data_IF_569794899841
#
_entry.id   IF_569794899841
#
_cell.length_a   1.000
_cell.length_b   1.000
_cell.length_c   1.000
_cell.angle_alpha   90.00
_cell.angle_beta   90.00
_cell.angle_gamma   90.00
#
_symmetry.space_group_name_H-M   'P 1'
#
loop_
_entity.id
_entity.type
_entity.pdbx_description
1 polymer ?
#
# COMPACT_ATOMS: atom_id res chain seq x y z
N UNK A 1 -37.45 4.45 26.57
CA UNK A 1 -36.50 4.11 24.82
C UNK A 1 -35.02 4.03 25.33
N UNK A 2 -34.62 3.11 25.22
CA UNK A 2 -32.89 2.87 24.56
C UNK A 2 -32.70 3.43 23.57
N UNK A 3 -32.03 3.79 23.87
CA UNK A 3 -31.04 5.43 22.74
C UNK A 3 -30.78 4.03 21.42
N UNK A 4 -30.89 5.04 20.35
CA UNK A 4 -30.27 4.37 19.55
C UNK A 4 -28.64 3.74 19.47
N UNK A 5 -28.29 4.51 20.02
CA UNK A 5 -26.50 4.46 20.92
C UNK A 5 -26.51 3.30 21.99
N UNK A 6 -27.58 2.85 23.00
CA UNK A 6 -27.48 1.33 23.50
C UNK A 6 -27.66 0.39 22.81
N UNK A 7 -28.54 0.52 22.07
CA UNK A 7 -28.75 -0.70 20.83
C UNK A 7 -27.47 -0.80 20.17
N UNK A 8 -26.74 -0.15 19.45
CA UNK A 8 -25.41 -0.44 18.73
C UNK A 8 -24.38 -0.91 19.84
N UNK A 9 -24.15 -0.48 20.69
CA UNK A 9 -23.21 -1.11 21.87
C UNK A 9 -23.30 -2.32 22.34
N UNK A 10 -24.59 -2.67 22.47
CA UNK A 10 -24.80 -3.80 23.12
C UNK A 10 -24.53 -5.11 21.59
N UNK A 11 -25.06 -4.49 20.34
CA UNK A 11 -24.65 -5.34 19.85
C UNK A 11 -22.96 -5.44 19.21
N UNK A 12 -22.49 -4.31 19.43
CA UNK A 12 -21.05 -4.63 19.14
C UNK A 12 -20.19 -5.49 20.42
N UNK A 13 -20.69 -5.26 21.46
CA UNK A 13 -20.34 -6.55 23.25
C UNK A 13 -20.52 -7.65 22.50
N UNK A 14 -21.48 -7.97 22.07
CA UNK A 14 -21.65 -9.15 20.73
C UNK A 14 -21.14 -10.06 20.35
N UNK A 15 -20.97 -9.20 18.99
CA UNK A 15 -19.94 -9.22 18.05
C UNK A 15 -18.55 -9.85 18.22
N UNK A 16 -18.47 -8.70 19.05
CA UNK A 16 -16.96 -8.73 19.99
C UNK A 16 -16.47 -10.40 20.71
N UNK A 17 -17.59 -10.66 21.29
CA UNK A 17 -17.74 -12.30 21.85
C UNK A 17 -17.85 -13.27 20.79
N UNK A 18 -18.06 -13.02 19.67
CA UNK A 18 -18.70 -14.00 19.23
C UNK A 18 -17.22 -14.42 18.09
N UNK A 19 -17.08 -13.39 17.56
CA UNK A 19 -15.36 -13.35 17.14
C UNK A 19 -14.15 -13.70 17.84
N UNK A 20 -14.20 -13.75 19.43
CA UNK A 20 -13.61 -14.24 20.43
C UNK A 20 -13.58 -15.38 20.61
N UNK A 21 -14.95 -16.07 20.27
CA UNK A 21 -15.28 -17.32 20.29
C UNK A 21 -14.60 -18.34 18.43
N UNK A 22 -13.97 -17.44 18.13
CA UNK A 22 -13.17 -17.94 16.50
C UNK A 22 -14.18 -17.80 15.71
N UNK A 23 -15.23 -17.04 15.27
CA UNK A 23 -16.54 -16.76 14.48
C UNK A 23 -15.97 -15.41 13.89
N UNK A 24 -16.34 -15.16 12.43
CA UNK A 24 -15.95 -14.11 11.58
C UNK A 24 -16.97 -13.34 11.86
N UNK A 25 -16.86 -12.07 12.51
CA UNK A 25 -17.77 -11.25 12.94
C UNK A 25 -16.64 -10.35 12.34
N UNK A 26 -15.64 -9.88 11.61
CA UNK A 26 -14.59 -8.47 11.41
C UNK A 26 -15.96 -7.16 10.45
N UNK A 27 -16.39 -7.71 10.08
CA UNK A 27 -17.18 -7.29 8.76
C UNK A 27 -18.32 -6.14 9.37
N UNK A 28 -19.11 -7.19 10.32
CA UNK A 28 -19.81 -6.68 11.22
C UNK A 28 -19.63 -6.26 12.08
N UNK A 29 -18.48 -6.02 12.95
CA UNK A 29 -17.92 -5.46 13.84
C UNK A 29 -17.64 -3.76 13.20
N UNK A 30 -17.04 -3.84 11.99
CA UNK A 30 -16.75 -2.68 11.20
C UNK A 30 -17.65 -1.95 11.26
N UNK A 31 -18.89 -2.44 10.70
CA UNK A 31 -20.32 -2.14 10.41
C UNK A 31 -20.70 -0.88 11.68
N UNK A 32 -21.18 -1.57 12.89
CA UNK A 32 -21.46 -1.47 13.96
C UNK A 32 -20.94 -0.17 14.51
N UNK A 33 -19.14 -0.20 14.20
CA UNK A 33 -18.48 0.90 14.73
C UNK A 33 -18.38 2.31 13.88
N UNK A 34 -18.67 1.92 12.44
CA UNK A 34 -19.23 3.07 11.76
C UNK A 34 -20.57 3.82 12.53
N UNK A 35 -21.37 3.35 12.07
CA UNK A 35 -22.61 3.30 12.98
C UNK A 35 -22.16 4.52 14.00
N UNK A 36 -21.65 3.73 15.46
CA UNK A 36 -21.48 4.18 16.75
C UNK A 36 -20.93 5.64 16.07
N UNK A 37 -19.77 5.81 15.52
CA UNK A 37 -19.13 6.72 15.30
C UNK A 37 -20.38 7.77 14.72
N UNK A 38 -20.80 7.56 13.50
CA UNK A 38 -21.69 8.48 12.86
C UNK A 38 -22.63 8.84 14.11
N UNK A 39 -23.13 8.11 14.86
CA UNK A 39 -23.78 8.66 16.07
C UNK A 39 -23.48 9.74 16.98
N UNK A 40 -22.09 8.77 17.45
CA UNK A 40 -21.75 10.26 18.18
C UNK A 40 -20.87 11.61 17.67
N UNK A 41 -20.56 11.53 16.38
CA UNK A 41 -19.48 12.86 16.23
C UNK A 41 -20.10 13.26 14.77
N UNK A 42 -21.04 12.70 14.14
CA UNK A 42 -21.85 13.12 12.77
C UNK A 42 -21.36 13.09 11.63
N UNK A 43 -20.31 12.37 11.80
CA UNK A 43 -19.43 12.04 10.35
C UNK A 43 -19.15 10.42 10.42
N UNK A 44 -18.90 9.75 9.33
CA UNK A 44 -18.35 8.38 9.33
C UNK A 44 -16.93 7.86 9.44
N UNK A 45 -17.04 7.05 10.24
CA UNK A 45 -15.93 6.35 10.27
C UNK A 45 -15.25 5.94 9.37
N UNK A 46 -13.67 5.83 8.85
CA UNK A 46 -13.16 5.12 8.07
C UNK A 46 -11.77 4.02 8.54
N UNK A 47 -12.21 2.87 8.28
CA UNK A 47 -10.90 2.01 8.65
C UNK A 47 -9.86 2.08 7.49
N UNK A 48 -8.32 1.73 7.71
CA UNK A 48 -7.78 1.25 7.23
C UNK A 48 -7.83 0.67 5.68
N UNK A 49 -9.11 -0.32 5.71
CA UNK A 49 -9.10 -1.62 4.77
C UNK A 49 -10.06 -0.85 4.17
N UNK A 50 -10.60 0.95 4.37
CA UNK A 50 -11.96 1.01 4.04
C UNK A 50 -10.65 2.18 3.05
N UNK A 51 -9.83 1.84 2.87
CA UNK A 51 -8.87 2.64 2.57
C UNK A 51 -9.40 2.28 0.51
N UNK A 52 -10.87 3.25 -0.48
CA UNK A 52 -10.55 3.12 -1.49
C UNK A 52 -9.68 3.66 -2.10
N UNK A 53 -8.81 3.20 -2.96
CA UNK A 53 -7.86 3.70 -3.41
C UNK A 53 -8.38 4.42 -4.67
N UNK A 54 -8.32 5.57 -4.26
CA UNK A 54 -9.00 6.70 -5.56
C UNK A 54 -8.12 6.50 -6.64
N UNK A 55 -9.03 6.07 -7.73
CA UNK A 55 -8.32 6.21 -9.02
C UNK A 55 -7.45 7.22 -9.29
N UNK A 56 -5.94 6.94 -9.20
CA UNK A 56 -5.02 7.66 -9.29
C UNK A 56 -5.14 8.29 -10.52
N UNK A 57 -5.86 9.55 -10.55
CA UNK A 57 -5.25 10.59 -12.01
C UNK A 57 -4.03 10.68 -12.36
N UNK A 58 -4.30 10.24 -14.13
CA UNK A 58 -2.83 10.16 -14.73
C UNK A 58 -2.25 9.10 -14.21
N UNK A 59 -2.68 8.12 -13.32
CA UNK A 59 -2.17 6.54 -13.90
C UNK A 59 -2.95 5.63 -14.88
N UNK A 60 -2.13 4.40 -15.78
CA UNK A 60 -3.05 3.91 -16.84
C UNK A 60 -4.00 2.87 -15.88
N UNK A 61 -4.67 2.66 -16.68
CA UNK A 61 -6.20 2.29 -16.44
C UNK A 61 -5.58 0.75 -15.91
N UNK A 62 -4.69 0.00 -17.09
CA UNK A 62 -4.34 -1.45 -17.23
C UNK A 62 -3.24 -1.94 -15.98
N UNK A 63 -2.55 -0.79 -16.01
CA UNK A 63 -1.20 -0.94 -15.30
C UNK A 63 -2.01 -0.72 -13.45
N UNK A 64 -3.03 0.21 -13.63
CA UNK A 64 -3.77 -0.04 -11.59
C UNK A 64 -4.21 -1.54 -12.10
N UNK A 65 -4.87 -1.73 -12.87
CA UNK A 65 -5.76 -3.17 -12.59
C UNK A 65 -4.52 -4.31 -12.52
N UNK A 66 -3.63 -4.71 -13.12
CA UNK A 66 -2.91 -5.25 -12.61
C UNK A 66 -1.87 -5.08 -11.50
N UNK A 67 -1.77 -3.90 -10.78
CA UNK A 67 -1.75 -3.80 -9.33
C UNK A 67 -2.36 -4.06 -8.64
N UNK A 68 -3.78 -3.86 -8.79
CA UNK A 68 -5.11 -4.47 -7.83
C UNK A 68 -5.12 -5.75 -7.91
N UNK A 69 -4.95 -6.73 -9.25
CA UNK A 69 -5.46 -8.06 -8.85
C UNK A 69 -4.24 -8.98 -7.69
N UNK A 70 -5.28 -9.79 -6.94
CA UNK A 70 -4.89 -10.38 -6.16
C UNK A 70 -3.52 -10.94 -5.86
N UNK A 71 -2.97 -11.12 -7.00
CA UNK A 71 -1.46 -11.49 -7.10
C UNK A 71 -0.50 -10.62 -8.50
N UNK A 72 0.46 -10.02 -8.39
CA UNK A 72 1.65 -10.60 -7.18
C UNK A 72 2.41 -8.99 -6.24
N UNK A 73 2.66 -9.27 -5.54
CA UNK A 73 3.50 -8.04 -5.08
C UNK A 73 4.27 -7.53 -5.58
N UNK A 74 4.77 -7.81 -7.05
CA UNK A 74 5.60 -6.86 -8.03
C UNK A 74 5.07 -6.81 -9.08
N UNK A 75 4.38 -6.20 -10.13
CA UNK A 75 3.97 -5.94 -11.45
C UNK A 75 5.18 -6.19 -12.58
N UNK A 76 5.36 -7.30 -13.31
CA UNK A 76 6.21 -6.97 -14.37
C UNK A 76 5.89 -5.92 -15.37
N UNK A 77 6.84 -5.28 -15.63
CA UNK A 77 6.29 -4.16 -16.34
C UNK A 77 7.96 -3.95 -17.70
N UNK A 78 7.09 -3.67 -19.02
CA UNK A 78 8.18 -3.93 -20.21
C UNK A 78 8.19 -2.47 -20.48
N UNK A 79 8.71 -2.07 -21.50
CA UNK A 79 9.02 -1.12 -22.92
C UNK A 79 7.60 -0.26 -23.05
N UNK A 80 7.35 -0.94 -22.84
CA UNK A 80 4.94 -0.69 -23.41
C UNK A 80 4.72 0.08 -22.13
N UNK A 81 5.09 -0.03 -20.71
CA UNK A 81 5.05 0.58 -19.57
C UNK A 81 5.80 1.93 -19.27
N UNK A 82 6.56 2.82 -20.37
CA UNK A 82 7.05 3.45 -20.06
C UNK A 82 6.08 4.99 -19.77
N UNK A 83 6.63 5.89 -19.02
CA UNK A 83 5.41 7.06 -18.51
C UNK A 83 4.19 6.67 -18.61
N UNK A 84 3.68 5.89 -18.03
CA UNK A 84 2.26 5.12 -17.34
C UNK A 84 1.96 5.74 -16.25
N UNK A 85 3.12 6.38 -15.74
CA UNK A 85 2.43 6.71 -13.94
C UNK A 85 3.30 5.88 -13.12
N UNK A 86 3.90 4.49 -13.05
CA UNK A 86 4.38 3.71 -12.38
C UNK A 86 4.95 4.34 -10.95
N UNK A 87 6.10 5.31 -11.34
CA UNK A 87 6.29 6.03 -9.81
C UNK A 87 5.83 6.74 -9.14
N UNK A 88 4.42 7.44 -10.40
CA UNK A 88 3.78 8.41 -9.41
C UNK A 88 2.75 7.68 -8.75
N UNK A 89 2.47 6.54 -9.29
CA UNK A 89 1.42 5.69 -7.88
C UNK A 89 2.26 4.76 -6.80
N UNK A 90 3.14 4.22 -6.78
CA UNK A 90 4.07 4.09 -5.55
C UNK A 90 4.77 5.32 -4.80
N UNK A 91 4.62 6.92 -5.25
CA UNK A 91 4.52 7.91 -4.79
C UNK A 91 3.68 8.00 -3.68
N UNK A 92 1.97 8.38 -4.33
CA UNK A 92 1.11 8.11 -3.53
C UNK A 92 0.74 7.81 -2.80
N UNK A 93 0.82 6.10 -3.06
CA UNK A 93 0.98 4.74 -2.37
C UNK A 93 1.82 5.06 -0.87
N UNK A 94 2.76 5.38 -0.94
CA UNK A 94 3.95 5.80 0.11
C UNK A 94 3.30 6.84 0.98
N UNK A 95 2.74 7.79 0.30
CA UNK A 95 2.23 8.91 1.32
C UNK A 95 0.83 8.29 1.94
N UNK A 96 0.47 7.62 1.46
CA UNK A 96 -1.16 7.01 1.82
C UNK A 96 -0.97 6.11 2.83
N UNK A 97 0.06 4.95 2.46
CA UNK A 97 0.30 4.04 3.62
C UNK A 97 1.46 4.13 4.53
N UNK A 98 2.08 5.26 4.61
CA UNK A 98 3.78 5.44 5.26
C UNK A 98 4.47 4.10 5.27
N UNK A 99 4.32 3.95 3.82
CA UNK A 99 5.61 2.84 3.63
C UNK A 99 7.04 3.47 2.42
N UNK A 100 7.62 3.24 2.95
CA UNK A 100 8.84 3.76 1.90
C UNK A 100 8.89 3.12 0.21
N UNK A 101 9.33 3.91 -0.58
CA UNK A 101 9.52 3.46 -1.89
C UNK A 101 11.35 3.04 -1.84
N UNK A 102 11.61 1.80 -2.75
CA UNK A 102 12.78 1.71 -2.40
C UNK A 102 12.98 1.67 -4.37
N UNK A 103 14.31 2.48 -4.72
CA UNK A 103 14.67 2.85 -5.95
C UNK A 103 15.94 2.46 -6.16
N UNK A 104 16.58 1.93 -7.06
CA UNK A 104 17.60 1.38 -7.47
C UNK A 104 18.59 3.02 -7.11
N UNK A 105 20.26 2.07 -6.61
CA UNK A 105 21.18 2.71 -5.91
C UNK A 105 21.96 3.64 -7.29
N UNK A 106 21.40 3.63 -8.77
CA UNK A 106 22.50 4.59 -9.66
C UNK A 106 21.09 5.56 -9.64
N UNK A 107 20.14 5.49 -8.90
CA UNK A 107 18.78 6.74 -8.95
C UNK A 107 19.22 8.26 -8.66
N UNK A 108 19.37 9.35 -9.38
CA UNK A 108 19.49 10.60 -9.19
C UNK A 108 18.20 10.74 -8.01
N UNK A 109 18.38 10.81 -6.97
CA UNK A 109 17.29 10.98 -5.73
C UNK A 109 16.86 12.62 -5.87
N UNK A 110 17.35 13.41 -6.98
CA UNK A 110 16.62 14.83 -7.08
C UNK A 110 15.69 14.73 -8.02
N UNK A 111 15.74 13.28 -8.70
CA UNK A 111 14.69 13.29 -9.84
C UNK A 111 12.96 12.93 -8.88
N UNK A 112 13.21 12.33 -8.49
CA UNK A 112 12.41 11.44 -7.06
C UNK A 112 11.66 12.55 -6.49
N UNK A 113 12.65 13.79 -6.04
CA UNK A 113 12.30 14.84 -4.54
C UNK A 113 11.89 16.13 -5.85
N UNK A 114 11.75 16.00 -6.98
CA UNK A 114 11.43 16.98 -8.13
C UNK A 114 10.16 16.47 -8.16
N UNK A 115 9.58 15.53 -8.73
CA UNK A 115 9.20 15.10 -9.16
C UNK A 115 7.69 14.94 -7.80
N UNK A 116 7.87 14.51 -6.82
CA UNK A 116 7.19 15.07 -5.55
C UNK A 116 7.07 16.47 -5.40
N UNK A 117 7.72 16.93 -5.50
CA UNK A 117 7.57 18.68 -5.12
C UNK A 117 6.85 19.14 -6.47
N UNK A 118 6.41 18.63 -7.07
CA UNK A 118 5.74 18.98 -8.63
C UNK A 118 4.23 18.26 -8.60
N UNK A 119 4.52 16.90 -7.82
CA UNK A 119 3.17 16.39 -7.95
C UNK A 119 1.95 16.81 -6.47
N UNK A 120 2.73 17.80 -4.95
CA UNK A 120 2.55 17.71 -3.89
C UNK A 120 2.84 16.59 -2.98
N UNK A 121 3.35 15.56 -3.58
CA UNK A 121 3.41 14.12 -2.97
C UNK A 121 4.44 14.55 -1.84
N UNK A 122 3.96 13.88 -0.58
CA UNK A 122 5.06 13.43 0.55
C UNK A 122 5.34 11.92 1.07
N UNK A 123 6.32 11.56 0.13
CA UNK A 123 6.86 10.23 0.37
C UNK A 123 8.32 10.35 0.92
N UNK A 124 8.72 8.84 1.77
CA UNK A 124 9.85 8.93 1.52
C UNK A 124 10.52 7.39 0.72
N UNK A 125 11.27 8.12 0.24
CA UNK A 125 12.46 7.44 -0.81
C UNK A 125 13.83 6.98 -0.45
N UNK A 126 14.03 5.85 -0.41
CA UNK A 126 15.42 4.90 -0.12
C UNK A 126 16.07 4.42 -1.58
N UNK A 127 17.55 4.80 -1.37
CA UNK A 127 18.35 4.07 -2.37
C UNK A 127 18.33 2.38 -1.94
N UNK A 128 19.18 1.73 -2.48
CA UNK A 128 18.75 0.12 -2.41
C UNK A 128 19.85 0.17 -1.35
N UNK A 129 20.97 0.39 -1.94
CA UNK A 129 22.13 0.41 -0.69
C UNK A 129 21.90 0.88 0.55
N UNK A 130 20.99 1.78 1.19
CA UNK A 130 20.76 2.64 1.64
C UNK A 130 19.59 1.95 2.81
N UNK A 131 19.31 0.34 2.90
CA UNK A 131 18.64 -0.08 3.59
C UNK A 131 19.76 -1.00 4.85
N UNK A 132 20.80 -1.41 4.78
CA UNK A 132 21.26 -1.71 6.25
C UNK A 132 21.02 -1.03 6.96
N UNK A 133 21.06 -1.26 8.18
CA UNK A 133 20.28 -1.10 9.77
C UNK A 133 19.12 -0.47 9.73
N UNK A 134 18.71 -0.32 8.31
CA UNK A 134 16.46 0.04 8.66
C UNK A 134 15.93 -0.89 9.13
N UNK A 135 15.08 -0.53 10.55
CA UNK A 135 13.99 -0.58 10.65
C UNK A 135 12.55 -0.89 9.75
N UNK A 136 11.94 -1.41 8.95
CA UNK A 136 11.21 -1.44 7.78
C UNK A 136 10.12 -2.03 8.07
N UNK A 137 8.95 -1.91 9.26
CA UNK A 137 8.40 -2.91 10.06
C UNK A 137 7.14 -3.32 9.01
N UNK A 138 6.95 -2.18 8.88
CA UNK A 138 5.32 -1.89 7.31
C UNK A 138 5.55 -2.29 6.45
N UNK A 139 7.26 -3.01 5.64
CA UNK A 139 7.56 -3.28 4.36
C UNK A 139 8.02 -2.52 3.81
N UNK A 140 7.55 -2.29 2.09
CA UNK A 140 8.15 -1.30 1.24
C UNK A 140 7.23 -1.47 -0.21
N UNK A 141 7.39 -0.77 -0.96
CA UNK A 141 7.48 -0.82 -1.93
C UNK A 141 8.60 -0.73 -3.50
N UNK A 142 8.62 -1.69 -3.89
CA UNK A 142 10.13 -1.51 -5.09
C UNK A 142 9.57 -0.68 -6.21
N UNK A 143 10.61 0.23 -6.86
CA UNK A 143 10.36 0.94 -8.06
C UNK A 143 10.86 0.05 -9.11
N UNK A 144 10.72 0.39 -10.47
CA UNK A 144 11.12 -0.39 -11.67
C UNK A 144 12.78 -0.04 -11.76
N UNK A 145 12.98 0.99 -11.10
CA UNK A 145 14.84 1.22 -11.06
C UNK A 145 15.56 0.40 -10.37
N UNK A 146 15.17 -0.87 -9.41
CA UNK A 146 15.71 -1.64 -8.55
C UNK A 146 16.11 -2.74 -9.28
N UNK A 147 17.38 -3.29 -9.34
CA UNK A 147 17.96 -4.52 -10.34
C UNK A 147 17.29 -5.81 -9.37
N UNK A 148 17.94 -6.61 -10.37
CA UNK A 148 17.57 -8.20 -10.19
C UNK A 148 18.58 -7.99 -8.20
N UNK A 149 19.97 -7.94 -8.62
CA UNK A 149 20.31 -8.29 -7.78
C UNK A 149 20.09 -7.40 -6.08
N UNK A 150 20.14 -6.17 -6.15
CA UNK A 150 19.06 -5.28 -5.26
C UNK A 150 18.07 -6.11 -4.78
N UNK A 151 16.82 -6.62 -5.34
CA UNK A 151 16.01 -6.98 -5.27
C UNK A 151 16.02 -8.75 -4.36
N UNK A 152 17.04 -9.24 -4.45
CA UNK A 152 17.20 -10.16 -4.04
C UNK A 152 18.28 -9.95 -2.66
N UNK A 153 18.87 -8.83 -2.78
CA UNK A 153 19.13 -8.38 -1.34
C UNK A 153 18.59 -8.01 -0.34
N UNK A 154 17.78 -7.60 -0.54
CA UNK A 154 16.10 -6.91 -0.20
C UNK A 154 14.79 -8.12 0.69
N UNK A 155 14.84 -9.51 -0.58
CA UNK A 155 14.17 -10.51 0.18
C UNK A 155 15.51 -11.44 1.36
N UNK A 156 16.52 -11.34 1.30
CA UNK A 156 17.42 -11.80 2.38
C UNK A 156 17.33 -10.65 3.69
N UNK A 157 16.71 -9.60 3.21
CA UNK A 157 17.16 -8.85 4.56
C UNK A 157 15.76 -8.94 5.54
N UNK A 158 14.85 -9.81 4.86
CA UNK A 158 13.07 -10.28 5.55
C UNK A 158 12.80 -9.28 5.23
N UNK A 159 12.34 -8.14 4.42
CA UNK A 159 11.69 -7.00 4.61
C UNK A 159 10.45 -7.13 3.61
N UNK A 160 9.14 -7.17 3.86
CA UNK A 160 8.16 -6.96 3.31
C UNK A 160 7.93 -6.51 2.32
N UNK A 161 7.96 -7.02 1.20
CA UNK A 161 7.45 -6.30 -0.20
C UNK A 161 5.67 -6.40 -0.03
N UNK A 162 5.12 -5.05 -0.09
CA UNK A 162 4.10 -4.48 -0.21
C UNK A 162 3.33 -4.66 -1.52
N UNK A 163 4.37 -3.97 -2.92
CA UNK A 163 3.74 -3.57 -4.22
C UNK A 163 5.15 -3.24 -4.71
N UNK A 164 4.96 -2.89 -6.13
CA UNK A 164 6.22 -3.20 -6.97
C UNK A 164 5.80 -3.18 -8.24
N UNK A 165 6.97 -2.65 -9.23
CA UNK A 165 7.21 -2.76 -10.48
C UNK A 165 8.51 -3.45 -10.78
N UNK A 166 8.78 -3.91 -11.63
CA UNK A 166 10.24 -4.60 -12.22
C UNK A 166 10.60 -5.42 -13.26
N UNK A 167 11.23 -4.93 -14.32
CA UNK A 167 11.99 -5.33 -15.38
C UNK A 167 11.76 -7.13 -15.84
N UNK A 168 11.20 -7.42 -17.02
CA UNK A 168 11.16 -8.62 -17.21
C UNK A 168 12.17 -9.41 -17.92
N UNK A 169 13.23 -8.36 -17.94
CA UNK A 169 14.93 -9.08 -18.64
C UNK A 169 15.24 -10.16 -17.57
N UNK A 170 14.66 -9.82 -15.88
CA UNK A 170 14.78 -10.85 -14.82
C UNK A 170 14.59 -12.64 -14.50
N UNK A 171 13.74 -12.03 -15.21
CA UNK A 171 12.63 -14.02 -15.31
C UNK A 171 13.09 -14.86 -16.66
N UNK A 172 13.92 -14.25 -17.48
CA UNK A 172 14.28 -14.96 -18.90
C UNK A 172 15.56 -15.92 -18.14
N UNK A 173 16.10 -15.82 -17.06
CA UNK A 173 17.02 -16.49 -17.02
C UNK A 173 16.67 -17.60 -15.56
N UNK A 174 15.83 -18.16 -15.42
CA UNK A 174 15.12 -18.84 -14.52
C UNK A 174 14.47 -20.05 -14.56
N UNK A 175 15.00 -20.22 -16.46
CA UNK A 175 14.24 -21.87 -16.75
C UNK A 175 15.52 -22.44 -16.82
#
# INVERSE_FOLDING_TARGET
MKTEFDYLNEHLVTLTRLREAGHKCDQEISQVLRCLHKTMFGRELYFPSDRTWSIIENVDKDLQSRFHKKAPKLVLVGNIDRAKGKTTLLMKLSQQNSIPVIVGTSTDDKVYKHLAKEKGISCVIIPADCLSGRRLPNGVYIDSTVTKEQLQTIKELDIKIKGGFHHDDVLSSLV
#
